data_IF_815823169764
#
_entry.id   IF_815823169764
#
_cell.length_a   1.000
_cell.length_b   1.000
_cell.length_c   1.000
_cell.angle_alpha   90.00
_cell.angle_beta   90.00
_cell.angle_gamma   90.00
#
_symmetry.space_group_name_H-M   'P 1'
#
loop_
_entity.id
_entity.type
_entity.pdbx_description
1 polymer ?
#
# COMPACT_ATOMS: atom_id res chain seq x y z
N UNK A 1 -11.09 -24.72 -34.81
CA UNK A 1 -11.53 -24.18 -33.55
C UNK A 1 -10.47 -23.82 -33.14
N UNK A 2 -10.35 -22.07 -32.66
CA UNK A 2 -8.79 -21.23 -32.31
C UNK A 2 -9.23 -21.17 -31.01
N UNK A 3 -7.86 -22.38 -30.43
CA UNK A 3 -7.97 -22.29 -28.85
C UNK A 3 -7.02 -21.43 -28.38
N UNK A 4 -7.76 -20.36 -27.26
CA UNK A 4 -7.05 -19.59 -26.55
C UNK A 4 -5.34 -19.88 -25.93
N UNK A 5 -4.32 -18.79 -26.14
CA UNK A 5 -3.12 -19.24 -25.53
C UNK A 5 -3.04 -19.45 -24.27
N UNK A 6 -1.72 -20.35 -24.07
CA UNK A 6 -1.66 -21.08 -22.74
C UNK A 6 -1.83 -20.16 -21.77
N UNK A 7 -1.16 -19.29 -21.45
CA UNK A 7 -1.28 -17.93 -20.55
C UNK A 7 -2.79 -17.32 -20.22
N UNK A 8 -2.80 -17.36 -21.37
CA UNK A 8 -4.76 -16.78 -21.05
C UNK A 8 -5.55 -17.97 -20.59
N UNK A 9 -5.36 -18.86 -20.85
CA UNK A 9 -6.26 -20.40 -20.27
C UNK A 9 -5.82 -20.27 -18.70
N UNK A 10 -4.55 -20.44 -18.58
CA UNK A 10 -3.35 -20.62 -16.81
C UNK A 10 -4.56 -19.21 -16.18
N UNK A 11 -4.63 -17.65 -16.47
CA UNK A 11 -4.74 -16.66 -15.83
C UNK A 11 -6.24 -17.23 -16.14
N UNK A 12 -7.10 -17.11 -16.20
CA UNK A 12 -8.84 -17.82 -16.68
C UNK A 12 -8.72 -19.28 -15.88
N UNK A 13 -8.23 -19.78 -15.85
CA UNK A 13 -8.06 -20.94 -15.00
C UNK A 13 -8.39 -20.48 -13.53
N UNK A 14 -6.98 -19.63 -13.10
CA UNK A 14 -6.81 -18.90 -12.10
C UNK A 14 -7.83 -18.17 -11.23
N UNK A 15 -8.49 -17.18 -12.49
CA UNK A 15 -9.43 -16.38 -12.13
C UNK A 15 -10.83 -17.26 -11.81
N UNK A 16 -11.02 -18.45 -12.34
CA UNK A 16 -12.10 -19.30 -12.11
C UNK A 16 -12.22 -19.76 -10.42
N UNK A 17 -10.79 -20.55 -10.15
CA UNK A 17 -10.20 -20.62 -8.84
C UNK A 17 -10.74 -19.94 -7.66
N UNK A 18 -9.87 -18.72 -8.02
CA UNK A 18 -10.17 -17.57 -7.11
C UNK A 18 -12.02 -17.07 -6.74
N UNK A 19 -12.25 -16.94 -7.49
CA UNK A 19 -13.90 -16.99 -8.01
C UNK A 19 -14.61 -18.11 -7.23
N UNK A 20 -14.54 -19.28 -7.26
CA UNK A 20 -15.33 -20.33 -6.68
C UNK A 20 -14.79 -20.26 -5.33
N UNK A 21 -13.63 -20.01 -5.00
CA UNK A 21 -13.22 -19.88 -3.21
C UNK A 21 -13.97 -18.74 -2.86
N UNK A 22 -13.93 -17.90 -3.55
CA UNK A 22 -14.95 -16.34 -2.94
C UNK A 22 -16.03 -16.76 -2.22
N UNK A 23 -16.48 -17.96 -3.54
CA UNK A 23 -18.21 -18.25 -2.87
C UNK A 23 -18.37 -19.33 -1.99
N UNK A 24 -17.09 -19.77 -1.74
CA UNK A 24 -16.92 -20.74 -0.54
C UNK A 24 -17.34 -19.90 0.30
N UNK A 25 -16.20 -19.18 1.11
CA UNK A 25 -16.25 -17.90 2.16
C UNK A 25 -17.74 -17.93 3.22
N UNK A 26 -18.92 -17.50 2.29
CA UNK A 26 -19.87 -17.25 2.90
C UNK A 26 -20.42 -18.62 3.70
N UNK A 27 -20.53 -19.36 3.24
CA UNK A 27 -20.58 -21.04 4.03
C UNK A 27 -19.48 -20.96 5.47
N UNK A 28 -18.61 -20.80 4.74
CA UNK A 28 -17.24 -20.96 6.15
C UNK A 28 -17.38 -19.80 7.17
N UNK A 29 -17.91 -18.62 6.95
CA UNK A 29 -17.68 -17.68 7.91
C UNK A 29 -18.62 -17.94 9.39
N UNK A 30 -19.84 -18.82 8.96
CA UNK A 30 -20.55 -19.38 10.15
C UNK A 30 -19.78 -20.14 11.30
N UNK A 31 -18.21 -20.79 10.75
CA UNK A 31 -18.04 -21.52 12.17
C UNK A 31 -16.20 -20.79 12.71
N UNK A 32 -16.22 -19.61 11.74
CA UNK A 32 -15.06 -19.12 12.38
C UNK A 32 -15.59 -17.82 13.78
N UNK A 33 -14.43 -17.63 14.72
CA UNK A 33 -14.32 -16.81 15.59
C UNK A 33 -14.68 -15.64 15.35
N UNK A 34 -15.16 -14.78 16.53
CA UNK A 34 -16.12 -13.77 15.95
C UNK A 34 -14.86 -12.61 15.54
N UNK A 35 -13.50 -12.67 15.54
CA UNK A 35 -11.88 -11.66 15.52
C UNK A 35 -11.56 -11.79 13.82
N UNK A 36 -12.55 -12.88 13.78
CA UNK A 36 -12.46 -12.63 11.75
C UNK A 36 -13.04 -11.61 11.27
N UNK A 37 -14.60 -11.77 11.94
CA UNK A 37 -15.12 -11.18 11.22
C UNK A 37 -14.97 -9.17 11.46
N UNK A 38 -14.51 -8.45 12.44
CA UNK A 38 -13.60 -7.49 12.80
C UNK A 38 -12.75 -7.04 11.60
N UNK A 39 -11.70 -8.01 11.40
CA UNK A 39 -10.98 -7.66 10.55
C UNK A 39 -10.99 -7.51 9.52
N UNK A 40 -12.18 -8.38 8.24
CA UNK A 40 -12.47 -8.36 7.42
C UNK A 40 -13.62 -6.71 7.04
N UNK A 41 -14.24 -6.26 8.79
CA UNK A 41 -14.65 -4.93 8.58
C UNK A 41 -13.89 -3.58 8.20
N UNK A 42 -12.73 -4.04 8.93
CA UNK A 42 -11.64 -3.30 8.33
C UNK A 42 -10.33 -3.43 7.36
N UNK A 43 -10.40 -4.05 6.75
CA UNK A 43 -10.32 -4.42 5.24
C UNK A 43 -10.95 -3.50 4.34
N UNK A 44 -12.21 -3.62 4.72
CA UNK A 44 -13.34 -3.20 3.91
C UNK A 44 -13.18 -1.62 3.56
N UNK A 45 -13.25 -1.01 5.20
CA UNK A 45 -12.74 0.38 5.27
C UNK A 45 -11.66 1.04 4.30
N UNK A 46 -10.86 -0.07 4.44
CA UNK A 46 -9.36 0.64 3.77
C UNK A 46 -9.26 0.66 2.32
N UNK A 47 -10.26 -0.30 1.67
CA UNK A 47 -10.44 -0.71 0.71
C UNK A 47 -11.60 0.48 -0.28
N UNK A 48 -12.29 1.28 0.53
CA UNK A 48 -12.85 1.89 0.30
C UNK A 48 -12.34 3.17 0.12
N UNK A 49 -11.08 3.37 0.68
CA UNK A 49 -10.75 4.64 0.94
C UNK A 49 -9.30 4.60 -0.09
N UNK A 50 -8.81 3.47 -0.42
CA UNK A 50 -7.90 3.51 -1.60
C UNK A 50 -8.49 3.20 -3.08
N UNK A 51 -9.49 2.74 -3.43
CA UNK A 51 -10.63 2.98 -4.51
C UNK A 51 -10.44 4.49 -5.13
N UNK A 52 -10.26 5.52 -4.46
CA UNK A 52 -10.73 6.19 -5.18
C UNK A 52 -9.49 7.05 -5.58
N UNK A 53 -8.07 6.94 -4.40
CA UNK A 53 -6.94 6.95 -5.01
C UNK A 53 -6.27 6.41 -6.32
N UNK A 54 -6.79 4.99 -6.08
CA UNK A 54 -6.07 4.36 -7.28
C UNK A 54 -6.81 4.94 -9.15
N UNK A 55 -8.15 5.30 -8.09
CA UNK A 55 -9.26 5.17 -9.79
C UNK A 55 -8.39 7.10 -10.46
N UNK A 56 -7.95 7.91 -9.45
CA UNK A 56 -7.38 9.06 -9.71
C UNK A 56 -5.81 8.44 -10.21
N UNK A 57 -5.02 7.55 -9.98
CA UNK A 57 -3.71 7.47 -10.15
C UNK A 57 -3.41 6.48 -11.67
N UNK A 58 -5.07 6.01 -11.59
CA UNK A 58 -5.30 5.48 -13.02
C UNK A 58 -5.32 6.45 -14.31
N UNK A 59 -6.51 7.57 -14.22
CA UNK A 59 -6.82 8.47 -14.73
C UNK A 59 -5.64 9.01 -14.90
N UNK A 60 -4.42 9.72 -14.07
CA UNK A 60 -3.47 10.40 -14.52
C UNK A 60 -2.24 9.38 -14.94
N UNK A 61 -2.22 8.26 -14.92
CA UNK A 61 -1.28 7.41 -15.41
C UNK A 61 -2.04 6.99 -17.03
N UNK A 62 -3.22 6.96 -17.38
CA UNK A 62 -3.56 6.99 -18.93
C UNK A 62 -3.60 8.11 -19.39
N UNK A 63 -4.00 9.40 -18.99
CA UNK A 63 -3.19 10.68 -19.69
C UNK A 63 -1.78 10.63 -19.90
N UNK A 64 -1.06 10.16 -19.21
CA UNK A 64 0.50 10.01 -19.61
C UNK A 64 1.08 9.33 -20.68
N UNK A 65 0.06 8.22 -20.98
CA UNK A 65 0.48 7.00 -21.52
C UNK A 65 -0.74 7.17 -22.82
N UNK A 66 -1.35 7.81 -22.85
CA UNK A 66 -2.37 8.17 -24.42
C UNK A 66 -2.49 9.85 -24.18
N UNK A 67 -1.52 10.56 -24.96
CA UNK A 67 -1.93 11.88 -24.85
C UNK A 67 -3.33 12.40 -25.08
N UNK A 68 -3.89 13.30 -24.68
CA UNK A 68 -4.78 14.06 -25.22
C UNK A 68 -5.50 14.38 -26.67
N UNK A 69 -6.23 13.08 -27.07
CA UNK A 69 -6.03 13.04 -28.52
C UNK A 69 -8.05 14.47 -27.90
N UNK A 70 -7.87 15.23 -28.62
CA UNK A 70 -8.86 16.23 -28.89
C UNK A 70 -9.93 15.75 -30.01
N UNK A 71 -10.00 14.65 -29.97
CA UNK A 71 -10.92 13.64 -30.56
C UNK A 71 -12.19 13.58 -29.81
N UNK A 72 -12.81 14.95 -29.85
CA UNK A 72 -14.61 15.42 -29.34
C UNK A 72 -15.07 13.94 -29.76
N UNK A 73 -15.40 12.57 -29.51
CA UNK A 73 -15.79 11.40 -30.16
C UNK A 73 -17.41 11.54 -30.27
N UNK A 74 -18.06 11.31 -31.79
CA UNK A 74 -19.42 11.41 -31.86
C UNK A 74 -20.31 10.87 -30.75
N UNK A 75 -19.91 10.22 -29.68
CA UNK A 75 -21.03 10.66 -28.47
C UNK A 75 -20.80 11.72 -27.66
N UNK A 76 -20.41 12.35 -27.72
CA UNK A 76 -19.95 13.73 -26.77
C UNK A 76 -20.20 14.88 -27.80
N UNK A 77 -20.64 14.96 -28.93
CA UNK A 77 -21.10 16.33 -29.70
C UNK A 77 -22.69 15.97 -29.53
N UNK A 78 -22.97 17.36 -29.11
CA UNK A 78 -24.33 17.29 -28.50
C UNK A 78 -25.49 17.56 -29.64
N UNK A 79 -26.28 17.66 -30.05
CA UNK A 79 -27.25 17.84 -31.06
C UNK A 79 -27.19 19.67 -30.86
N UNK A 80 -26.93 20.26 -29.83
CA UNK A 80 -26.85 21.86 -29.90
C UNK A 80 -25.59 22.29 -30.56
N UNK A 81 -24.91 21.62 -31.36
CA UNK A 81 -23.90 22.11 -31.96
C UNK A 81 -24.25 21.53 -33.21
N UNK A 82 -24.90 21.14 -34.08
CA UNK A 82 -25.53 20.74 -35.22
C UNK A 82 -25.85 22.38 -35.56
N UNK A 83 -25.74 23.03 -36.73
CA UNK A 83 -26.47 24.80 -37.24
C UNK A 83 -27.97 24.33 -37.13
N UNK A 84 -28.80 24.96 -36.82
CA UNK A 84 -29.74 25.05 -36.51
C UNK A 84 -30.34 24.97 -37.66
N UNK A 85 -30.74 24.15 -38.52
CA UNK A 85 -30.97 24.58 -40.19
C UNK A 85 -32.43 24.73 -39.93
N UNK A 86 -32.94 26.20 -39.90
CA UNK A 86 -33.08 26.92 -40.65
C UNK A 86 -33.24 28.31 -39.71
N UNK A 87 -32.98 29.47 -40.11
CA UNK A 87 -33.27 31.01 -40.38
C UNK A 87 -32.10 32.50 -39.91
N UNK A 88 -32.11 32.59 -40.84
CA UNK A 88 -31.73 34.04 -41.00
C UNK A 88 -30.51 35.18 -40.48
N UNK A 89 -29.50 35.87 -41.30
CA UNK A 89 -28.39 36.51 -40.68
C UNK A 89 -28.65 37.68 -39.64
N UNK A 90 -28.07 37.69 -38.48
CA UNK A 90 -27.96 38.46 -37.69
C UNK A 90 -27.36 39.23 -36.53
N UNK A 91 -25.99 39.38 -36.25
CA UNK A 91 -25.49 40.03 -35.57
C UNK A 91 -24.73 39.37 -34.41
N UNK A 92 -23.34 39.48 -34.64
CA UNK A 92 -22.14 39.36 -33.63
C UNK A 92 -22.01 40.67 -33.22
N UNK A 93 -20.86 40.37 -31.74
CA UNK A 93 -20.37 39.57 -30.89
C UNK A 93 -20.13 40.44 -29.24
N UNK A 94 -20.11 39.67 -28.71
CA UNK A 94 -19.74 40.19 -26.89
C UNK A 94 -19.04 39.22 -26.16
N UNK A 95 -17.50 39.04 -25.86
CA UNK A 95 -16.90 38.20 -25.31
C UNK A 95 -16.27 38.83 -23.83
N UNK A 96 -16.77 38.38 -22.67
CA UNK A 96 -15.86 38.50 -21.53
C UNK A 96 -16.67 38.73 -20.23
N UNK A 97 -15.95 37.88 -19.48
CA UNK A 97 -16.13 38.23 -17.59
C UNK A 97 -17.20 37.50 -17.04
N UNK A 98 -17.02 36.52 -16.69
CA UNK A 98 -17.84 35.28 -16.09
C UNK A 98 -16.69 35.05 -14.49
N UNK A 99 -16.10 36.28 -14.01
CA UNK A 99 -15.28 36.05 -12.89
C UNK A 99 -15.91 34.71 -11.90
N UNK A 100 -14.96 34.06 -11.76
CA UNK A 100 -15.47 32.93 -10.88
C UNK A 100 -15.05 33.39 -9.38
N UNK A 101 -16.28 33.79 -8.65
CA UNK A 101 -16.50 34.02 -7.06
C UNK A 101 -16.49 32.94 -6.31
N UNK A 102 -15.20 32.26 -6.70
CA UNK A 102 -15.30 31.15 -5.41
C UNK A 102 -14.07 30.72 -4.57
N UNK A 103 -12.90 31.37 -5.24
CA UNK A 103 -11.09 30.89 -4.93
C UNK A 103 -10.83 31.64 -4.00
N UNK A 104 -11.55 32.11 -2.87
CA UNK A 104 -11.20 33.25 -1.48
C UNK A 104 -10.98 32.27 -0.06
N UNK A 105 -11.81 30.97 0.36
CA UNK A 105 -12.22 30.52 1.40
C UNK A 105 -12.12 28.80 1.54
N UNK A 106 -11.20 28.36 0.71
CA UNK A 106 -10.40 27.08 1.11
C UNK A 106 -8.71 27.15 1.21
N UNK A 107 -7.88 28.04 1.40
CA UNK A 107 -6.78 28.53 1.28
C UNK A 107 -5.98 28.68 2.45
N UNK A 108 -7.30 28.23 3.42
CA UNK A 108 -6.73 29.21 4.92
C UNK A 108 -6.51 27.61 5.92
N UNK A 109 -6.32 26.25 5.23
CA UNK A 109 -6.13 25.06 5.91
C UNK A 109 -4.97 24.20 5.35
N UNK A 110 -4.56 24.91 4.12
CA UNK A 110 -3.45 23.64 3.46
C UNK A 110 -1.97 24.07 3.78
N UNK A 111 -1.63 24.88 4.98
CA UNK A 111 -0.11 25.49 5.06
C UNK A 111 0.17 25.01 6.27
N UNK A 112 -0.31 24.10 7.09
CA UNK A 112 0.35 23.83 8.64
C UNK A 112 0.40 22.08 8.83
N UNK A 113 0.26 21.04 8.43
CA UNK A 113 1.11 20.01 8.58
C UNK A 113 1.98 19.33 7.41
N UNK A 114 2.99 20.45 7.15
CA UNK A 114 4.03 19.86 6.06
C UNK A 114 5.64 20.20 7.16
N UNK A 115 5.46 19.35 8.38
CA UNK A 115 6.68 19.61 8.87
C UNK A 115 6.45 18.57 9.75
N UNK A 116 6.52 17.34 9.43
CA UNK A 116 6.99 16.13 10.24
C UNK A 116 7.47 15.00 9.28
N UNK A 117 8.49 14.48 8.50
CA UNK A 117 8.78 13.36 8.62
C UNK A 117 10.13 13.36 7.48
N UNK A 118 11.00 13.70 7.22
CA UNK A 118 12.36 13.05 7.07
C UNK A 118 12.85 12.04 7.29
N UNK A 119 12.25 10.94 6.41
CA UNK A 119 13.05 9.90 5.90
C UNK A 119 14.23 10.07 5.83
N UNK A 120 15.75 9.29 6.44
CA UNK A 120 16.64 8.80 5.34
C UNK A 120 16.63 8.16 4.49
N UNK A 121 16.67 7.72 3.00
CA UNK A 121 16.94 7.07 2.49
C UNK A 121 18.39 6.06 3.18
N UNK A 122 18.29 4.74 3.11
CA UNK A 122 18.65 3.77 3.34
C UNK A 122 19.74 3.00 2.37
N UNK A 123 20.63 4.05 1.87
CA UNK A 123 21.57 2.90 0.52
C UNK A 123 22.08 1.00 1.46
N UNK A 124 21.21 -0.06 0.89
CA UNK A 124 22.09 -1.04 1.10
C UNK A 124 23.20 -1.35 0.55
N UNK A 125 24.46 -0.81 1.42
CA UNK A 125 25.77 -1.37 0.88
C UNK A 125 26.23 -2.78 1.75
N UNK A 126 25.91 -3.81 0.57
CA UNK A 126 26.43 -5.09 1.00
C UNK A 126 27.53 -4.92 1.61
N UNK A 127 27.79 -5.25 2.89
CA UNK A 127 29.63 -5.56 3.13
C UNK A 127 29.49 -7.26 3.45
N UNK A 128 30.34 -7.62 3.52
CA UNK A 128 30.71 -8.94 2.97
C UNK A 128 31.53 -9.58 4.74
N UNK A 129 31.40 -10.87 4.48
CA UNK A 129 31.97 -11.68 5.98
C UNK A 129 32.83 -11.64 6.18
N UNK A 130 32.82 -11.40 7.81
CA UNK A 130 34.74 -11.34 8.48
C UNK A 130 34.24 -12.29 9.84
N UNK A 131 34.61 -13.15 10.83
CA UNK A 131 34.74 -14.25 10.73
C UNK A 131 34.28 -14.73 12.67
N UNK A 132 33.31 -15.00 12.65
CA UNK A 132 33.38 -16.06 14.49
C UNK A 132 33.80 -15.39 15.49
N UNK A 133 32.69 -14.44 15.95
CA UNK A 133 32.99 -14.97 17.33
C UNK A 133 31.64 -16.10 17.18
N UNK A 134 31.67 -16.58 19.05
CA UNK A 134 31.01 -17.54 19.14
C UNK A 134 29.21 -17.54 19.03
N UNK A 135 28.62 -17.97 17.41
CA UNK A 135 27.22 -17.54 17.32
C UNK A 135 26.40 -18.13 18.72
N UNK A 136 25.78 -17.95 19.58
CA UNK A 136 24.68 -18.69 20.28
C UNK A 136 23.74 -19.68 19.52
N UNK A 137 23.83 -20.79 20.05
CA UNK A 137 22.92 -21.46 18.40
C UNK A 137 21.71 -20.84 18.81
N UNK A 138 21.06 -19.86 19.26
CA UNK A 138 20.01 -18.98 19.08
C UNK A 138 20.02 -18.24 17.31
N UNK A 139 20.85 -17.70 17.69
CA UNK A 139 21.36 -16.95 16.37
C UNK A 139 20.20 -17.50 15.19
N UNK A 140 21.31 -19.26 14.69
CA UNK A 140 21.31 -20.01 14.18
C UNK A 140 20.32 -20.93 13.90
N UNK A 141 19.50 -21.03 14.72
CA UNK A 141 18.00 -21.85 14.82
C UNK A 141 16.91 -20.88 14.30
N UNK A 142 17.14 -19.21 15.02
CA UNK A 142 15.80 -18.60 14.56
C UNK A 142 16.81 -17.82 13.06
N UNK A 143 17.79 -18.17 12.36
CA UNK A 143 18.36 -17.19 11.65
C UNK A 143 17.93 -15.70 11.45
N UNK A 144 18.05 -15.22 12.69
CA UNK A 144 18.74 -14.04 13.25
C UNK A 144 18.30 -12.76 12.69
N UNK A 145 19.94 -13.00 11.75
CA UNK A 145 20.73 -12.06 10.58
C UNK A 145 19.15 -11.38 9.92
N UNK A 146 18.52 -12.41 8.97
CA UNK A 146 17.47 -12.27 7.99
C UNK A 146 15.99 -11.91 8.63
N UNK A 147 15.60 -11.94 9.82
CA UNK A 147 14.75 -11.58 10.38
C UNK A 147 14.46 -9.71 10.65
N UNK A 148 13.05 -9.84 10.11
CA UNK A 148 12.61 -8.41 10.12
C UNK A 148 11.89 -7.87 11.27
N UNK A 149 12.35 -6.61 12.15
CA UNK A 149 12.07 -6.19 13.39
C UNK A 149 10.59 -6.84 13.97
N UNK A 150 9.87 -6.71 12.85
CA UNK A 150 8.49 -6.81 13.05
C UNK A 150 8.22 -8.83 13.47
N UNK A 151 9.18 -9.52 12.56
CA UNK A 151 9.35 -11.08 12.73
C UNK A 151 9.97 -11.50 14.03
N UNK A 152 10.94 -10.74 14.21
CA UNK A 152 11.32 -10.51 15.74
C UNK A 152 10.81 -10.22 16.75
N UNK A 153 9.95 -9.17 16.73
CA UNK A 153 8.90 -9.16 17.74
C UNK A 153 7.86 -10.01 18.06
N UNK A 154 7.56 -10.84 17.08
CA UNK A 154 6.42 -12.00 17.32
C UNK A 154 6.92 -13.64 17.93
N UNK A 155 8.07 -13.20 17.78
CA UNK A 155 9.28 -14.51 18.43
C UNK A 155 9.73 -14.12 19.75
N UNK A 156 9.84 -12.93 20.22
CA UNK A 156 10.42 -12.66 21.59
C UNK A 156 9.89 -13.09 22.75
N UNK A 157 8.40 -13.49 22.40
CA UNK A 157 7.36 -14.15 23.16
C UNK A 157 7.75 -15.39 23.19
N UNK A 158 8.19 -16.01 22.60
CA UNK A 158 8.72 -17.76 22.68
C UNK A 158 10.04 -17.67 23.32
N UNK A 159 11.00 -16.93 23.32
CA UNK A 159 12.19 -17.01 24.07
C UNK A 159 12.26 -16.63 25.01
N UNK A 160 13.62 -17.07 26.01
CA UNK A 160 13.61 -17.58 27.21
C UNK A 160 14.55 -16.03 27.60
N UNK A 161 14.78 -15.63 28.95
CA UNK A 161 15.71 -14.66 29.35
C UNK A 161 16.96 -15.26 28.85
N UNK A 162 17.79 -16.13 29.15
CA UNK A 162 19.19 -16.20 28.74
C UNK A 162 19.39 -16.17 27.15
N UNK A 163 18.46 -16.32 26.30
CA UNK A 163 18.40 -16.56 24.94
C UNK A 163 18.76 -14.76 24.24
N UNK A 164 17.54 -14.18 25.23
CA UNK A 164 17.41 -12.77 24.96
C UNK A 164 18.51 -11.90 25.23
N UNK A 165 19.48 -11.86 26.32
CA UNK A 165 20.61 -11.75 26.72
C UNK A 165 21.69 -12.01 25.58
N UNK A 166 21.67 -13.42 25.35
CA UNK A 166 22.68 -13.75 24.07
C UNK A 166 22.34 -13.42 22.67
N UNK A 167 21.10 -12.99 22.75
CA UNK A 167 20.57 -12.05 21.33
C UNK A 167 20.84 -10.68 21.12
N UNK A 168 20.90 -9.92 22.45
CA UNK A 168 21.67 -8.61 22.89
C UNK A 168 23.21 -8.65 22.53
N UNK A 169 23.49 -9.49 23.29
CA UNK A 169 25.16 -9.71 22.86
C UNK A 169 25.37 -9.34 21.87
N UNK A 170 24.79 -10.59 20.88
CA UNK A 170 25.13 -10.44 19.77
C UNK A 170 24.75 -9.39 18.76
N UNK A 171 23.63 -9.04 19.09
CA UNK A 171 23.20 -7.70 17.96
C UNK A 171 24.34 -6.71 18.43
N UNK A 172 24.63 -6.40 19.39
CA UNK A 172 26.26 -5.72 20.17
C UNK A 172 27.61 -5.38 18.98
N UNK A 173 27.48 -6.85 19.40
CA UNK A 173 28.85 -7.28 18.49
C UNK A 173 28.70 -7.22 17.23
N UNK A 174 27.76 -7.42 16.74
CA UNK A 174 27.54 -7.48 14.80
C UNK A 174 27.18 -6.24 14.43
N UNK A 175 25.48 -5.93 14.29
CA UNK A 175 25.50 -4.64 13.66
C UNK A 175 24.94 -3.23 14.71
N UNK A 176 24.92 -3.30 15.56
CA UNK A 176 24.24 -2.64 16.45
C UNK A 176 23.31 -1.66 16.13
N UNK A 177 22.34 -2.61 15.61
CA UNK A 177 20.99 -1.63 15.48
C UNK A 177 20.18 -1.42 16.62
N UNK A 178 20.27 -0.11 16.47
CA UNK A 178 19.66 0.59 17.83
C UNK A 178 18.09 0.12 18.04
N UNK A 179 17.22 0.22 16.87
CA UNK A 179 15.66 -0.63 16.74
C UNK A 179 15.69 -1.98 17.77
N UNK A 180 16.49 -2.85 17.41
CA UNK A 180 16.64 -3.96 17.88
C UNK A 180 17.30 -4.32 19.10
N UNK A 181 18.15 -3.68 19.48
CA UNK A 181 18.63 -3.10 20.93
C UNK A 181 17.77 -2.93 21.94
N UNK A 182 16.85 -1.48 21.39
CA UNK A 182 15.96 -1.30 22.61
C UNK A 182 14.55 -1.66 22.85
N UNK A 183 14.67 -3.02 21.63
CA UNK A 183 13.20 -3.79 21.68
C UNK A 183 13.67 -5.60 22.70
N UNK A 184 14.70 -5.89 22.27
CA UNK A 184 15.41 -6.56 23.75
C UNK A 184 15.92 -6.62 24.96
N UNK A 185 16.41 -5.30 25.09
CA UNK A 185 16.54 -4.57 26.19
C UNK A 185 14.73 -4.52 27.26
N UNK A 186 13.86 -4.10 26.25
CA UNK A 186 12.53 -3.68 26.78
C UNK A 186 12.18 -5.01 27.12
N UNK A 187 12.29 -5.73 26.23
CA UNK A 187 11.80 -7.24 26.35
C UNK A 187 11.94 -7.66 28.17
N UNK A 188 13.77 -7.79 27.88
CA UNK A 188 14.29 -8.59 29.15
C UNK A 188 13.77 -8.07 30.70
N UNK A 189 13.82 -6.41 30.30
CA UNK A 189 13.42 -5.97 31.72
C UNK A 189 11.91 -6.45 32.11
N UNK A 190 10.86 -6.55 31.00
CA UNK A 190 10.14 -7.30 30.99
C UNK A 190 9.55 -8.80 31.69
N UNK A 191 10.62 -9.12 31.10
CA UNK A 191 10.31 -11.08 31.15
C UNK A 191 11.46 -11.06 32.74
N UNK A 192 12.09 -10.23 33.29
CA UNK A 192 12.70 -10.39 35.01
C UNK A 192 12.21 -9.55 35.84
N UNK A 193 10.87 -9.14 35.44
CA UNK A 193 9.54 -8.14 35.91
C UNK A 193 8.66 -9.07 36.24
N UNK A 194 8.79 -10.42 35.99
CA UNK A 194 7.28 -11.28 35.92
C UNK A 194 7.78 -12.36 36.69
#
# INVERSE_FOLDING_TARGET
MAHAPYGVRLLVGAATVAVEETLKLPKTILMYPMTLASQAAHLVMVFQQNLAELVIKGDSTLESIFPPKDEQPEWATFDEDLPDAVEAPGTEPGAGEGDRRTEGRFALYSLADAASDAAPLKQGRKSEDTPAAPQPSVVTELDYATLTLAQLRARLQSLSVDELEALLAYEQATKARAPFQTLLANRITRANAK
#
